data_IF_823417195474
#
_entry.id   IF_823417195474
#
_cell.length_a   1.000
_cell.length_b   1.000
_cell.length_c   1.000
_cell.angle_alpha   90.00
_cell.angle_beta   90.00
_cell.angle_gamma   90.00
#
_symmetry.space_group_name_H-M   'P 1'
#
loop_
_entity.id
_entity.type
_entity.pdbx_description
1 polymer ?
#
# COMPACT_ATOMS: atom_id res chain seq x y z
N UNK A 1 -33.06 0.62 33.21
CA UNK A 1 -33.80 1.20 32.36
C UNK A 1 -33.78 2.87 32.88
N UNK A 2 -34.31 3.16 34.31
CA UNK A 2 -34.44 4.69 34.52
C UNK A 2 -33.26 5.15 34.19
N UNK A 3 -31.94 5.33 33.89
CA UNK A 3 -30.86 5.90 34.08
C UNK A 3 -31.21 6.85 32.89
N UNK A 4 -30.64 8.19 32.86
CA UNK A 4 -30.83 9.00 31.94
C UNK A 4 -30.10 8.74 30.84
N UNK A 5 -30.56 9.53 29.67
CA UNK A 5 -29.66 9.88 28.59
C UNK A 5 -28.60 10.25 28.81
N UNK A 6 -28.55 11.26 29.28
CA UNK A 6 -27.38 12.24 29.90
C UNK A 6 -26.32 11.39 30.19
N UNK A 7 -26.32 10.77 31.98
CA UNK A 7 -25.61 10.07 32.46
C UNK A 7 -25.09 8.75 31.82
N UNK A 8 -25.71 7.78 30.54
CA UNK A 8 -25.42 6.75 29.71
C UNK A 8 -24.47 7.44 29.06
N UNK A 9 -24.43 9.14 28.34
CA UNK A 9 -23.77 9.78 27.12
C UNK A 9 -22.40 9.96 28.32
N UNK A 10 -22.56 10.24 29.01
CA UNK A 10 -21.27 10.62 30.07
C UNK A 10 -20.21 9.58 30.31
N UNK A 11 -21.10 8.24 30.39
CA UNK A 11 -20.57 7.60 30.80
C UNK A 11 -19.42 7.07 30.05
N UNK A 12 -20.23 7.04 28.52
CA UNK A 12 -19.74 6.69 27.27
C UNK A 12 -18.34 7.22 26.77
N UNK A 13 -18.40 8.65 26.75
CA UNK A 13 -17.14 9.55 26.88
C UNK A 13 -15.90 9.19 27.80
N UNK A 14 -16.57 9.15 29.01
CA UNK A 14 -15.60 8.85 30.42
C UNK A 14 -14.66 7.26 29.77
N UNK A 15 -15.35 6.33 29.47
CA UNK A 15 -15.05 4.82 29.39
C UNK A 15 -14.46 4.50 27.96
N UNK A 16 -14.61 5.63 27.33
CA UNK A 16 -14.36 5.35 25.65
C UNK A 16 -14.92 4.09 25.20
N UNK A 17 -16.65 3.97 25.73
CA UNK A 17 -16.77 2.72 25.01
C UNK A 17 -18.15 3.13 24.31
N UNK A 18 -18.38 2.68 23.12
CA UNK A 18 -19.00 2.78 21.82
C UNK A 18 -20.55 1.79 22.43
N UNK A 19 -20.61 1.08 23.11
CA UNK A 19 -21.77 0.38 23.60
C UNK A 19 -21.89 0.14 25.46
N UNK A 20 -23.49 -0.24 25.72
CA UNK A 20 -23.42 -0.25 26.55
C UNK A 20 -24.75 -1.00 26.71
N UNK A 21 -24.66 -2.26 27.81
CA UNK A 21 -25.66 -3.00 27.92
C UNK A 21 -26.70 -3.08 29.33
N UNK A 22 -27.61 -2.81 29.89
CA UNK A 22 -28.69 -1.98 30.36
C UNK A 22 -28.78 -3.82 30.81
N UNK A 23 -28.79 -3.73 32.38
CA UNK A 23 -29.25 -4.97 33.54
C UNK A 23 -30.54 -4.70 34.22
N UNK A 24 -30.92 -5.33 34.63
CA UNK A 24 -31.92 -5.40 36.04
C UNK A 24 -31.13 -5.96 37.08
N UNK A 25 -31.79 -5.86 38.37
CA UNK A 25 -31.11 -6.07 39.68
C UNK A 25 -31.14 -7.16 39.47
N UNK A 26 -31.21 -8.38 38.93
CA UNK A 26 -30.65 -9.71 38.88
C UNK A 26 -29.15 -10.13 37.85
N UNK A 27 -28.95 -8.87 36.75
CA UNK A 27 -27.65 -8.80 36.38
C UNK A 27 -28.48 -9.81 35.37
N UNK A 28 -29.70 -9.40 34.49
CA UNK A 28 -29.85 -9.98 33.04
C UNK A 28 -29.79 -8.94 32.74
N UNK A 29 -29.69 -9.11 31.13
CA UNK A 29 -29.41 -7.76 29.94
C UNK A 29 -31.18 -7.71 29.60
N UNK A 30 -31.78 -6.78 29.85
CA UNK A 30 -32.87 -5.83 29.33
C UNK A 30 -32.52 -4.91 28.24
N UNK A 31 -31.93 -4.12 27.58
CA UNK A 31 -31.56 -3.81 26.44
C UNK A 31 -30.43 -2.93 26.42
N UNK A 32 -29.71 -3.11 24.85
CA UNK A 32 -28.74 -2.35 24.46
C UNK A 32 -28.76 -0.62 23.90
N UNK A 33 -27.69 -0.10 24.17
CA UNK A 33 -27.88 1.07 23.36
C UNK A 33 -26.15 1.57 23.23
N UNK A 34 -26.48 1.97 21.62
CA UNK A 34 -24.87 2.01 21.10
C UNK A 34 -24.62 3.83 21.00
N UNK A 35 -23.65 3.96 20.30
CA UNK A 35 -23.14 5.56 20.10
C UNK A 35 -24.39 5.56 18.68
N UNK A 36 -24.57 4.80 17.88
CA UNK A 36 -25.86 5.05 16.66
C UNK A 36 -26.79 5.39 17.35
N UNK A 37 -27.37 5.12 18.25
CA UNK A 37 -28.39 5.06 18.74
C UNK A 37 -28.57 6.82 19.68
N UNK A 38 -27.43 6.92 20.43
CA UNK A 38 -27.60 8.43 20.82
C UNK A 38 -27.24 9.24 19.46
N UNK A 39 -27.32 9.04 18.25
CA UNK A 39 -26.58 10.01 17.40
C UNK A 39 -28.12 10.05 16.90
N UNK A 40 -28.98 9.41 16.61
CA UNK A 40 -29.97 9.38 15.80
C UNK A 40 -31.47 9.90 16.97
N UNK A 41 -31.11 9.99 18.21
CA UNK A 41 -32.03 10.68 19.30
C UNK A 41 -31.22 12.19 19.35
N UNK A 42 -29.77 12.40 18.89
CA UNK A 42 -29.16 13.97 19.37
C UNK A 42 -29.79 14.80 17.79
N UNK A 43 -30.41 13.99 16.47
CA UNK A 43 -30.75 14.63 15.58
C UNK A 43 -32.59 15.21 15.93
N UNK A 44 -32.78 15.03 16.81
CA UNK A 44 -34.16 15.40 16.97
C UNK A 44 -34.10 16.19 17.17
N UNK A 45 -35.49 17.51 17.21
CA UNK A 45 -35.90 18.65 17.92
C UNK A 45 -35.55 18.22 19.01
N UNK A 46 -35.56 19.51 20.60
CA UNK A 46 -35.72 19.25 21.29
C UNK A 46 -35.82 18.11 21.79
N UNK A 47 -34.65 17.43 22.10
CA UNK A 47 -34.21 16.34 22.82
C UNK A 47 -34.04 16.35 24.38
N UNK A 48 -35.12 16.03 25.29
CA UNK A 48 -34.91 15.56 26.52
C UNK A 48 -34.03 14.77 26.95
N UNK A 49 -32.82 15.10 27.46
CA UNK A 49 -31.58 14.27 27.76
C UNK A 49 -31.66 13.97 29.11
N UNK A 50 -32.94 14.10 30.18
CA UNK A 50 -33.41 13.79 31.45
C UNK A 50 -34.14 12.33 30.93
N UNK A 51 -34.55 12.22 30.16
CA UNK A 51 -35.43 10.92 29.80
C UNK A 51 -34.78 9.95 29.94
N UNK A 52 -35.63 8.20 30.17
CA UNK A 52 -34.92 7.26 30.64
C UNK A 52 -34.21 6.68 28.69
N UNK A 53 -33.00 5.88 29.78
CA UNK A 53 -32.50 4.98 28.53
C UNK A 53 -33.33 3.98 27.52
N UNK A 54 -34.76 3.90 28.44
CA UNK A 54 -34.91 2.69 27.73
C UNK A 54 -35.83 3.44 26.61
N UNK A 55 -35.96 4.71 26.68
CA UNK A 55 -36.83 5.22 25.40
C UNK A 55 -36.01 4.68 24.09
N UNK A 56 -34.52 4.73 23.93
CA UNK A 56 -33.79 4.53 22.98
C UNK A 56 -32.91 3.30 22.69
N UNK A 57 -33.07 2.45 23.89
CA UNK A 57 -32.03 1.26 23.91
C UNK A 57 -32.87 -0.07 22.83
N UNK A 58 -32.13 -0.68 22.39
CA UNK A 58 -32.54 -2.16 21.52
C UNK A 58 -33.17 -2.73 22.91
N UNK A 59 -34.52 -3.40 22.47
CA UNK A 59 -35.14 -4.57 23.37
C UNK A 59 -35.89 -5.51 22.59
N UNK A 60 -36.25 -6.57 23.06
CA UNK A 60 -35.36 -7.29 23.62
C UNK A 60 -34.06 -8.13 23.16
N UNK A 61 -33.22 -8.09 23.72
CA UNK A 61 -31.95 -8.44 23.69
C UNK A 61 -31.57 -9.99 23.08
N UNK A 62 -30.80 -10.14 22.24
CA UNK A 62 -30.22 -11.03 21.32
C UNK A 62 -28.98 -11.50 22.16
N UNK A 63 -29.28 -12.78 23.08
CA UNK A 63 -28.47 -13.07 23.67
C UNK A 63 -27.85 -14.09 23.05
N UNK A 64 -26.59 -14.96 23.47
CA UNK A 64 -25.74 -16.57 23.45
C UNK A 64 -25.19 -16.70 24.17
N UNK A 65 -24.81 -17.98 23.88
CA UNK A 65 -24.48 -18.95 24.97
C UNK A 65 -22.63 -18.60 25.19
N UNK A 66 -22.10 -18.59 26.04
CA UNK A 66 -20.37 -18.91 26.72
C UNK A 66 -20.15 -20.19 25.66
N UNK A 67 -19.15 -19.63 25.03
CA UNK A 67 -18.74 -20.98 24.02
C UNK A 67 -19.07 -21.06 22.68
N UNK A 68 -20.11 -19.96 22.25
CA UNK A 68 -20.45 -20.59 21.01
C UNK A 68 -19.63 -19.94 19.95
N UNK A 69 -19.54 -20.51 18.41
CA UNK A 69 -18.58 -20.57 17.31
C UNK A 69 -18.48 -19.23 16.94
N UNK A 70 -17.29 -18.90 16.16
CA UNK A 70 -17.14 -17.52 15.33
C UNK A 70 -18.43 -17.31 14.26
N UNK A 71 -18.83 -18.95 13.66
CA UNK A 71 -19.84 -19.38 12.61
C UNK A 71 -21.48 -18.93 12.91
N UNK A 72 -21.24 -19.57 14.58
CA UNK A 72 -22.79 -19.56 15.01
C UNK A 72 -23.21 -17.58 15.87
N UNK A 73 -21.76 -16.76 15.87
CA UNK A 73 -22.14 -15.67 16.32
C UNK A 73 -22.39 -14.71 14.83
N UNK A 74 -21.76 -15.21 13.51
CA UNK A 74 -22.52 -14.26 12.41
C UNK A 74 -23.44 -14.99 11.97
N UNK A 75 -23.76 -15.79 11.86
CA UNK A 75 -25.30 -16.51 11.86
C UNK A 75 -26.49 -15.11 12.86
N UNK A 76 -25.93 -15.71 14.13
CA UNK A 76 -26.76 -15.54 14.73
C UNK A 76 -27.28 -13.50 14.59
N UNK A 77 -25.50 -12.63 14.20
CA UNK A 77 -25.96 -11.44 14.02
C UNK A 77 -26.62 -10.91 12.66
N UNK A 78 -26.34 -11.52 11.66
CA UNK A 78 -26.97 -11.77 10.12
C UNK A 78 -28.38 -12.13 10.45
N UNK A 79 -29.04 -12.88 11.11
CA UNK A 79 -30.46 -12.90 11.22
C UNK A 79 -30.64 -12.63 11.97
N UNK A 80 -30.68 -11.66 13.27
CA UNK A 80 -31.33 -10.57 13.73
C UNK A 80 -30.81 -9.07 13.22
N UNK A 81 -29.76 -9.24 12.51
CA UNK A 81 -29.23 -7.99 11.92
C UNK A 81 -28.76 -6.98 12.64
N UNK A 82 -28.32 -7.36 13.57
CA UNK A 82 -27.48 -6.45 14.68
C UNK A 82 -26.11 -7.00 14.28
N UNK A 83 -25.36 -6.02 14.84
CA UNK A 83 -23.92 -5.71 15.13
C UNK A 83 -22.87 -6.47 16.24
N UNK A 84 -23.67 -6.64 17.24
CA UNK A 84 -23.39 -6.97 18.72
C UNK A 84 -23.99 -7.96 19.34
N UNK A 85 -23.85 -8.96 19.86
CA UNK A 85 -24.06 -10.33 20.73
C UNK A 85 -23.90 -9.74 22.51
N UNK A 86 -24.94 -10.27 22.77
CA UNK A 86 -25.35 -10.58 24.88
C UNK A 86 -24.12 -11.92 24.95
N UNK A 87 -23.56 -12.10 25.55
CA UNK A 87 -23.36 -13.41 26.01
C UNK A 87 -24.00 -13.64 27.20
N UNK A 88 -24.42 -14.33 27.58
CA UNK A 88 -24.93 -14.78 28.78
C UNK A 88 -24.60 -16.13 29.64
N UNK A 89 -25.09 -17.00 30.73
CA UNK A 89 -24.50 -17.91 31.06
C UNK A 89 -25.32 -19.16 30.50
N UNK A 90 -26.45 -19.44 30.01
CA UNK A 90 -27.32 -20.27 29.52
C UNK A 90 -27.57 -20.16 28.23
N UNK A 91 -27.30 -18.45 27.53
CA UNK A 91 -27.51 -18.60 25.81
C UNK A 91 -28.63 -17.48 25.65
N UNK A 92 -29.56 -16.97 27.22
CA UNK A 92 -30.86 -16.87 27.37
C UNK A 92 -30.69 -15.28 27.67
N UNK A 93 -31.64 -14.43 27.33
CA UNK A 93 -31.33 -12.95 28.30
C UNK A 93 -32.42 -12.78 29.50
N UNK A 94 -32.73 -14.20 29.67
CA UNK A 94 -32.88 -14.66 31.22
C UNK A 94 -32.32 -15.14 32.31
N UNK A 95 -30.73 -15.33 31.77
CA UNK A 95 -29.35 -15.48 32.60
C UNK A 95 -28.30 -14.39 32.53
N UNK A 96 -27.71 -14.24 33.86
CA UNK A 96 -26.68 -13.21 33.85
C UNK A 96 -25.78 -13.12 32.77
N UNK A 97 -25.42 -11.29 32.52
CA UNK A 97 -24.84 -11.14 31.50
C UNK A 97 -22.84 -11.45 31.87
N UNK A 98 -22.37 -12.21 30.78
CA UNK A 98 -20.72 -12.29 31.20
C UNK A 98 -20.18 -11.38 30.10
N UNK A 99 -20.31 -11.18 29.13
CA UNK A 99 -19.95 -9.72 28.20
C UNK A 99 -20.62 -9.26 27.16
N UNK A 100 -20.32 -8.80 25.75
CA UNK A 100 -20.59 -8.46 25.13
C UNK A 100 -19.25 -8.47 23.56
N UNK A 101 -20.18 -9.60 22.36
CA UNK A 101 -18.99 -9.48 21.03
C UNK A 101 -19.70 -8.98 19.94
N UNK A 102 -19.10 -7.84 19.42
CA UNK A 102 -18.89 -6.96 18.48
C UNK A 102 -19.17 -7.54 17.10
N UNK A 103 -19.35 -7.33 16.14
CA UNK A 103 -19.06 -8.13 14.54
C UNK A 103 -17.22 -7.55 14.61
N UNK A 104 -17.12 -6.60 14.76
CA UNK A 104 -15.57 -6.16 14.89
C UNK A 104 -14.70 -6.93 16.09
N UNK A 105 -15.30 -7.56 16.66
CA UNK A 105 -14.67 -8.46 17.60
C UNK A 105 -14.09 -9.84 16.75
N UNK A 106 -15.45 -10.00 16.03
CA UNK A 106 -15.20 -11.58 15.13
C UNK A 106 -14.46 -11.10 14.01
N UNK A 107 -14.07 -9.78 13.44
CA UNK A 107 -13.44 -9.20 12.70
C UNK A 107 -11.61 -9.56 12.98
N UNK A 108 -11.38 -9.34 14.07
CA UNK A 108 -10.29 -9.00 15.19
C UNK A 108 -10.00 -10.57 15.32
N UNK A 109 -11.02 -11.45 15.81
CA UNK A 109 -10.11 -13.04 15.90
C UNK A 109 -10.05 -13.58 14.49
N UNK A 110 -10.24 -13.70 13.53
CA UNK A 110 -9.49 -13.78 12.44
C UNK A 110 -8.66 -13.12 11.79
N UNK A 111 -7.66 -13.56 12.25
CA UNK A 111 -6.04 -13.02 12.49
C UNK A 111 -5.66 -12.63 11.02
N UNK A 112 -6.50 -12.70 10.19
CA UNK A 112 -6.35 -12.72 8.14
C UNK A 112 -7.05 -11.50 7.98
N UNK A 113 -6.91 -9.95 8.80
CA UNK A 113 -7.67 -9.71 8.19
C UNK A 113 -6.46 -8.17 8.50
N UNK A 114 -6.32 -7.36 7.39
CA UNK A 114 -5.23 -6.60 7.39
C UNK A 114 -5.85 -5.37 8.47
N UNK A 115 -6.61 -5.17 9.11
CA UNK A 115 -6.99 -3.79 9.87
C UNK A 115 -6.57 -5.02 10.96
N UNK A 116 -6.14 -5.94 11.18
CA UNK A 116 -5.62 -6.37 12.93
C UNK A 116 -4.00 -6.53 12.40
N UNK A 117 -3.47 -6.74 11.25
CA UNK A 117 -1.95 -6.81 11.25
C UNK A 117 -1.54 -5.30 11.16
N UNK A 118 -2.30 -4.41 10.81
CA UNK A 118 -1.60 -2.70 11.03
C UNK A 118 -2.24 -2.20 12.05
N UNK A 119 -3.05 -2.48 12.80
CA UNK A 119 -3.12 -2.55 14.38
C UNK A 119 -2.14 -2.62 15.76
N UNK A 120 -1.73 -4.48 15.17
CA UNK A 120 -0.72 -4.88 15.78
C UNK A 120 0.85 -4.45 15.28
N UNK A 121 1.34 -3.85 14.02
CA UNK A 121 2.32 -3.39 14.05
C UNK A 121 2.36 -1.97 15.09
N UNK A 122 1.28 -1.30 14.58
CA UNK A 122 1.28 0.21 15.61
C UNK A 122 1.51 0.09 17.08
N UNK A 123 1.32 -1.38 17.50
CA UNK A 123 1.35 -1.53 18.89
C UNK A 123 3.06 -2.47 19.34
N UNK A 124 3.60 -2.68 18.10
CA UNK A 124 4.67 -3.00 18.18
C UNK A 124 5.61 -2.62 18.83
N UNK A 125 6.54 -3.57 19.79
CA UNK A 125 7.67 -2.81 20.76
C UNK A 125 8.84 -3.01 20.51
N UNK A 126 9.21 -4.32 19.52
CA UNK A 126 10.61 -4.76 19.27
C UNK A 126 10.10 -4.76 17.43
N UNK A 127 11.75 -5.26 16.77
CA UNK A 127 11.90 -5.21 15.93
C UNK A 127 11.48 -6.59 14.96
N UNK A 128 11.53 -8.09 15.90
CA UNK A 128 11.26 -8.99 15.84
C UNK A 128 9.60 -9.38 15.91
N UNK A 129 8.80 -8.32 16.55
CA UNK A 129 7.36 -8.43 16.60
C UNK A 129 6.76 -7.83 15.06
N UNK A 130 7.85 -6.72 14.35
CA UNK A 130 7.67 -6.75 13.03
C UNK A 130 7.94 -7.44 12.18
N UNK A 131 8.82 -8.03 12.13
CA UNK A 131 9.26 -9.23 11.44
C UNK A 131 8.20 -10.05 10.92
N UNK A 132 7.36 -10.54 12.40
CA UNK A 132 6.66 -11.85 12.55
C UNK A 132 5.08 -11.07 11.83
N UNK A 133 4.78 -9.79 12.06
CA UNK A 133 3.67 -9.50 11.90
C UNK A 133 3.80 -9.50 10.27
N UNK A 134 4.69 -9.03 9.71
CA UNK A 134 5.27 -8.75 8.19
C UNK A 134 4.86 -9.96 7.67
N UNK A 135 5.62 -11.38 8.10
CA UNK A 135 5.26 -12.90 7.75
C UNK A 135 3.53 -13.03 7.49
N UNK A 136 3.39 -12.52 8.25
CA UNK A 136 1.84 -13.01 8.50
C UNK A 136 0.92 -12.48 7.23
N UNK A 137 1.63 -10.86 7.25
CA UNK A 137 0.67 -10.35 5.70
C UNK A 137 1.13 -10.53 4.39
N UNK A 138 2.05 -11.41 4.59
CA UNK A 138 2.59 -12.80 3.22
C UNK A 138 1.64 -13.55 2.91
N UNK A 139 1.29 -14.32 4.26
CA UNK A 139 0.26 -15.18 4.17
C UNK A 139 -1.20 -15.06 3.62
N UNK A 140 -1.63 -13.35 4.30
CA UNK A 140 -3.06 -12.83 4.09
C UNK A 140 -2.37 -12.76 2.49
N UNK A 141 -1.60 -11.84 1.87
CA UNK A 141 -1.76 -11.60 0.76
C UNK A 141 -1.66 -12.55 -0.49
N UNK A 142 -0.81 -13.59 -0.48
CA UNK A 142 -0.91 -14.71 -0.94
C UNK A 142 -2.37 -15.57 -0.78
N UNK A 143 -3.09 -15.49 0.57
CA UNK A 143 -4.51 -15.81 0.41
C UNK A 143 -5.50 -14.99 -0.36
N UNK A 144 -5.43 -13.99 -0.43
CA UNK A 144 -6.23 -13.35 -1.48
C UNK A 144 -5.80 -13.50 -3.22
N UNK A 145 -4.35 -13.31 -3.40
CA UNK A 145 -3.98 -13.78 -4.80
C UNK A 145 -4.38 -14.99 -4.87
N UNK A 146 -4.77 -16.08 -4.32
CA UNK A 146 -5.55 -17.34 -4.92
C UNK A 146 -6.98 -17.38 -4.87
N UNK A 147 -7.45 -16.68 -3.78
CA UNK A 147 -8.97 -16.27 -4.25
C UNK A 147 -9.45 -15.42 -5.25
N UNK A 148 -8.36 -14.94 -6.18
CA UNK A 148 -8.96 -14.00 -6.94
C UNK A 148 -9.09 -12.72 -6.41
N UNK A 149 -8.87 -12.08 -5.54
CA UNK A 149 -9.15 -10.93 -4.92
C UNK A 149 -8.56 -10.13 -5.96
N UNK A 150 -9.30 -8.80 -5.61
CA UNK A 150 -8.56 -7.74 -6.87
C UNK A 150 -7.51 -7.24 -6.69
N UNK A 151 -6.13 -7.12 -7.72
CA UNK A 151 -5.07 -6.44 -7.54
C UNK A 151 -5.26 -4.84 -6.58
N UNK A 152 -5.84 -3.87 -7.26
CA UNK A 152 -6.15 -2.97 -6.07
C UNK A 152 -5.69 -2.86 -5.46
N UNK A 153 -6.91 -3.44 -5.01
CA UNK A 153 -7.58 -4.14 -3.24
C UNK A 153 -6.08 -4.59 -2.77
N UNK A 154 -5.58 -5.77 -2.69
CA UNK A 154 -4.70 -6.04 -2.33
C UNK A 154 -3.26 -5.12 -2.49
N UNK A 155 -2.82 -4.80 -3.90
CA UNK A 155 -1.85 -3.56 -3.41
C UNK A 155 -2.07 -2.69 -2.58
N UNK A 156 -3.33 -1.82 -2.28
CA UNK A 156 -3.71 -1.27 -1.30
C UNK A 156 -3.20 -1.58 0.04
N UNK A 157 -4.28 -3.09 0.47
CA UNK A 157 -3.32 -3.52 2.07
C UNK A 157 -2.24 -3.83 2.14
N UNK A 158 -1.21 -3.81 0.99
CA UNK A 158 0.09 -4.35 0.73
C UNK A 158 0.71 -3.15 1.53
N UNK A 159 0.36 -1.84 0.48
CA UNK A 159 0.89 -0.68 1.15
C UNK A 159 0.65 -0.12 2.08
N UNK A 160 -0.21 -0.27 2.77
CA UNK A 160 -0.51 0.47 3.94
C UNK A 160 -0.07 -0.47 5.25
N UNK A 161 0.06 -1.50 5.09
CA UNK A 161 1.14 -2.58 6.30
C UNK A 161 2.47 -2.19 5.92
N UNK A 162 2.97 -2.53 4.61
CA UNK A 162 4.68 -1.54 4.36
C UNK A 162 4.69 -0.17 4.75
N UNK A 163 3.40 0.73 4.98
CA UNK A 163 3.65 2.05 5.54
C UNK A 163 3.45 2.11 6.87
N UNK A 164 2.58 1.56 7.39
CA UNK A 164 2.57 1.25 9.21
C UNK A 164 3.97 0.73 9.63
N UNK A 165 4.84 -0.29 8.96
CA UNK A 165 5.84 -1.14 9.19
C UNK A 165 6.95 -0.08 8.91
N UNK A 166 7.08 1.04 8.39
CA UNK A 166 7.74 2.12 8.45
C UNK A 166 8.12 2.58 9.02
N UNK A 167 6.32 3.68 9.24
CA UNK A 167 6.26 4.60 10.61
C UNK A 167 6.68 3.46 11.67
N UNK A 168 6.76 2.63 11.93
CA UNK A 168 7.54 2.04 13.55
C UNK A 168 8.85 1.83 13.06
N UNK A 169 9.37 1.93 11.87
CA UNK A 169 10.98 1.52 11.54
C UNK A 169 11.73 3.04 12.11
N UNK A 170 10.80 3.60 11.93
CA UNK A 170 10.91 5.32 12.29
C UNK A 170 10.80 5.93 13.71
N UNK A 171 10.41 5.36 13.99
CA UNK A 171 9.93 5.27 15.69
C UNK A 171 10.81 4.87 16.73
N UNK A 172 11.72 3.34 16.12
CA UNK A 172 12.56 2.64 16.33
C UNK A 172 13.82 3.61 16.17
N UNK A 173 14.07 4.36 14.94
CA UNK A 173 15.28 4.73 14.39
C UNK A 173 15.57 6.14 15.59
N UNK A 174 14.55 6.84 15.35
CA UNK A 174 14.53 7.51 16.17
C UNK A 174 14.63 7.33 18.13
N UNK A 175 14.31 6.32 18.30
CA UNK A 175 14.68 6.23 19.47
C UNK A 175 15.99 5.66 19.84
N UNK A 176 16.70 4.83 19.15
CA UNK A 176 18.30 4.79 18.52
C UNK A 176 18.97 5.83 18.46
N UNK A 177 18.91 6.73 17.64
CA UNK A 177 19.77 7.68 17.50
C UNK A 177 19.45 8.83 18.84
N UNK A 178 18.22 8.88 19.06
CA UNK A 178 18.23 9.80 20.49
C UNK A 178 19.40 9.02 21.53
N UNK A 179 19.43 7.74 21.54
CA UNK A 179 20.22 7.19 22.64
C UNK A 179 21.93 7.59 22.42
N UNK A 180 22.05 7.26 20.61
CA UNK A 180 23.38 7.84 20.81
C UNK A 180 23.75 9.34 20.68
N UNK A 181 23.15 9.95 21.10
CA UNK A 181 23.15 11.60 21.44
C UNK A 181 23.09 12.50 20.35
N UNK A 182 22.26 11.63 19.09
CA UNK A 182 22.29 12.49 17.90
C UNK A 182 20.92 13.57 17.45
N UNK A 183 20.95 14.51 17.43
CA UNK A 183 20.08 15.79 17.88
C UNK A 183 19.10 15.43 16.21
N UNK A 184 17.42 15.46 16.24
CA UNK A 184 17.34 15.98 14.88
C UNK A 184 17.29 17.31 14.76
N UNK A 185 18.16 17.73 13.73
CA UNK A 185 18.08 19.06 13.51
C UNK A 185 16.42 19.37 12.75
N UNK A 186 16.00 20.92 13.00
CA UNK A 186 15.15 21.38 12.99
C UNK A 186 14.93 21.69 11.71
N UNK A 187 14.59 21.02 10.81
CA UNK A 187 14.37 20.36 9.14
C UNK A 187 13.05 19.76 9.12
N UNK A 188 12.26 19.83 7.98
CA UNK A 188 11.30 18.96 7.60
C UNK A 188 12.16 18.27 7.01
N UNK A 189 11.48 16.42 6.80
CA UNK A 189 12.08 16.05 5.81
C UNK A 189 11.00 14.99 5.32
N UNK A 190 11.22 14.20 4.28
CA UNK A 190 10.54 12.89 3.62
C UNK A 190 11.30 12.07 3.45
N UNK A 191 10.90 10.62 3.67
CA UNK A 191 11.56 9.72 3.10
C UNK A 191 10.32 9.09 1.81
N UNK A 192 11.01 8.67 0.50
CA UNK A 192 10.69 8.71 -0.86
C UNK A 192 10.80 7.11 -1.27
N UNK A 193 9.23 6.44 -0.97
CA UNK A 193 9.53 5.02 -1.43
C UNK A 193 9.72 5.20 -2.98
N UNK A 194 10.57 4.47 -3.71
CA UNK A 194 10.63 4.34 -5.11
C UNK A 194 10.55 3.62 -5.60
N UNK A 195 10.40 3.09 -7.02
CA UNK A 195 10.19 2.46 -8.17
C UNK A 195 8.73 1.55 -7.87
N UNK A 196 8.71 0.23 -8.20
CA UNK A 196 7.94 -0.25 -7.52
C UNK A 196 7.01 0.15 -6.03
N UNK A 197 7.56 0.54 -5.16
CA UNK A 197 6.89 0.50 -3.91
C UNK A 197 6.39 1.80 -3.81
N UNK A 198 7.27 2.88 -4.52
CA UNK A 198 6.62 4.55 -5.15
C UNK A 198 5.49 4.54 -5.89
N UNK A 199 5.31 3.10 -6.58
CA UNK A 199 4.31 2.75 -7.51
C UNK A 199 3.07 2.50 -6.68
N UNK A 200 3.37 1.77 -5.67
CA UNK A 200 2.34 0.79 -4.49
C UNK A 200 1.79 -0.28 -5.67
N UNK A 201 2.95 -0.84 -6.48
CA UNK A 201 2.51 -2.01 -6.99
C UNK A 201 3.51 -3.61 -6.07
N UNK A 202 4.16 -3.82 -4.99
CA UNK A 202 5.09 -4.17 -4.31
C UNK A 202 3.76 -5.17 -3.70
N UNK A 203 3.54 -6.11 -4.42
CA UNK A 203 2.49 -7.24 -3.64
C UNK A 203 3.57 -8.39 -2.77
N UNK A 204 4.54 -8.87 -3.28
CA UNK A 204 5.55 -9.81 -1.99
C UNK A 204 6.89 -8.58 -1.66
N UNK A 205 7.32 -8.69 -0.76
CA UNK A 205 8.82 -8.52 -0.79
C UNK A 205 9.59 -8.47 -1.48
N UNK A 206 9.72 -7.20 -2.05
CA UNK A 206 11.48 -7.48 -2.88
C UNK A 206 12.48 -6.62 -2.36
N UNK A 207 13.71 -5.94 -3.33
CA UNK A 207 14.53 -4.78 -2.88
C UNK A 207 13.63 -3.32 -2.79
N UNK A 208 14.24 -2.93 -1.99
CA UNK A 208 13.99 -1.57 -1.40
C UNK A 208 14.73 -0.33 -2.06
N UNK A 209 13.67 0.10 -2.53
CA UNK A 209 14.23 1.37 -3.62
C UNK A 209 13.70 2.37 -2.87
N UNK A 210 14.91 3.43 -1.90
CA UNK A 210 14.36 4.46 -1.04
C UNK A 210 15.26 5.71 -1.07
N UNK A 211 14.65 6.83 -1.00
CA UNK A 211 15.41 7.79 -0.40
C UNK A 211 14.96 8.55 0.48
N UNK A 212 15.93 9.96 0.76
CA UNK A 212 15.16 11.27 2.00
C UNK A 212 15.63 12.33 0.90
N UNK A 213 14.59 13.31 1.03
CA UNK A 213 14.68 14.43 1.28
C UNK A 213 14.48 15.64 2.06
N UNK A 214 15.14 16.16 2.74
CA UNK A 214 15.43 17.24 3.74
C UNK A 214 14.78 18.68 3.35
N UNK A 215 14.37 19.63 3.99
CA UNK A 215 15.03 21.25 3.58
C UNK A 215 16.08 21.40 3.73
N UNK A 216 16.35 22.65 2.49
CA UNK A 216 17.61 23.12 2.60
C UNK A 216 18.45 23.71 3.99
N UNK A 217 19.34 22.82 4.52
CA UNK A 217 19.91 23.49 6.11
C UNK A 217 20.00 24.64 5.65
N UNK A 218 20.12 26.03 7.05
CA UNK A 218 20.53 27.07 7.06
C UNK A 218 22.37 27.07 6.70
N UNK A 219 23.34 28.18 6.60
CA UNK A 219 24.77 27.93 6.19
C UNK A 219 25.52 27.44 7.44
N UNK A 220 26.26 26.64 7.23
CA UNK A 220 27.36 25.98 8.14
C UNK A 220 26.38 24.51 8.85
N UNK A 221 25.44 24.31 8.77
CA UNK A 221 24.89 23.33 9.02
C UNK A 221 24.63 21.86 7.98
N UNK A 222 24.55 22.33 7.07
CA UNK A 222 24.73 21.37 5.57
C UNK A 222 25.58 19.98 6.08
N UNK A 223 26.78 19.93 6.55
CA UNK A 223 27.35 18.54 6.90
C UNK A 223 26.62 17.97 8.04
N UNK A 224 25.88 18.56 9.02
CA UNK A 224 25.18 18.18 9.99
C UNK A 224 24.29 17.60 9.70
N UNK A 225 23.44 18.22 9.24
CA UNK A 225 22.28 17.97 8.53
C UNK A 225 22.52 16.37 7.48
N UNK A 226 23.05 16.31 6.48
CA UNK A 226 23.43 15.31 5.75
C UNK A 226 23.97 14.30 6.41
N UNK A 227 24.61 14.20 7.45
CA UNK A 227 24.90 13.14 8.53
C UNK A 227 23.65 12.45 9.37
N UNK A 228 23.27 13.57 9.83
CA UNK A 228 21.83 13.20 10.82
C UNK A 228 20.82 12.10 9.93
N UNK A 229 20.73 12.72 8.49
CA UNK A 229 19.48 11.85 7.85
C UNK A 229 20.46 10.97 6.77
N UNK A 230 21.74 11.02 6.97
CA UNK A 230 22.19 9.66 6.50
C UNK A 230 22.33 8.49 7.39
N UNK A 231 22.71 8.93 8.28
CA UNK A 231 22.24 8.21 10.36
C UNK A 231 21.29 7.21 10.06
N UNK A 232 20.22 8.52 10.10
CA UNK A 232 18.55 7.69 9.80
C UNK A 232 18.17 7.42 9.04
N UNK A 233 18.57 7.47 7.72
CA UNK A 233 18.04 6.50 6.33
C UNK A 233 18.83 4.78 6.47
N UNK A 234 20.06 5.15 7.28
CA UNK A 234 20.98 3.75 7.33
C UNK A 234 20.13 2.70 8.60
N UNK A 235 19.52 3.49 9.30
CA UNK A 235 19.04 2.85 10.75
C UNK A 235 17.67 2.33 10.49
N UNK A 236 16.84 3.14 9.13
CA UNK A 236 15.84 2.75 8.92
C UNK A 236 15.84 0.84 8.01
N UNK A 237 16.71 1.69 6.85
CA UNK A 237 17.04 0.45 5.92
C UNK A 237 17.30 -1.32 6.89
N UNK A 238 18.34 -1.17 7.81
CA UNK A 238 18.86 -1.92 9.00
C UNK A 238 16.90 -2.76 9.25
N UNK A 239 16.52 -1.55 9.73
CA UNK A 239 15.47 -2.46 10.06
C UNK A 239 14.48 -3.54 9.55
N UNK A 240 14.25 -2.51 8.37
CA UNK A 240 13.69 -3.23 7.10
C UNK A 240 13.85 -4.27 6.97
N UNK A 241 15.60 -4.13 6.01
CA UNK A 241 16.14 -5.31 6.34
C UNK A 241 15.92 -6.91 7.25
N UNK A 242 16.18 -6.52 8.23
CA UNK A 242 15.30 -7.48 9.62
C UNK A 242 14.24 -7.68 9.67
N UNK A 243 12.85 -7.39 8.81
CA UNK A 243 11.55 -7.40 8.51
C UNK A 243 11.55 -8.26 7.09
N UNK A 244 13.19 -8.61 6.30
CA UNK A 244 13.02 -9.60 5.43
C UNK A 244 12.37 -9.00 4.25
N UNK A 245 13.13 -7.46 4.31
CA UNK A 245 12.97 -6.86 2.67
C UNK A 245 14.63 -6.92 2.16
N UNK A 246 14.50 -7.18 1.05
CA UNK A 246 16.01 -7.53 0.63
C UNK A 246 16.32 -5.98 -0.49
N UNK A 247 18.16 -6.41 0.49
CA UNK A 247 18.61 -4.50 0.05
C UNK A 247 18.82 -4.65 -1.75
N UNK A 248 18.51 -3.39 -2.01
CA UNK A 248 18.59 -3.14 -3.45
C UNK A 248 19.92 -3.82 -4.17
N UNK A 249 20.20 -3.96 -5.30
CA UNK A 249 21.08 -4.45 -6.06
C UNK A 249 22.52 -3.16 -6.65
N UNK A 250 21.32 -2.17 -6.97
CA UNK A 250 21.46 -1.18 -7.26
C UNK A 250 22.36 0.13 -6.18
N UNK A 251 22.26 -0.22 -4.88
CA UNK A 251 22.35 0.34 -3.93
C UNK A 251 21.72 1.75 -3.81
N UNK A 252 20.11 1.64 -4.30
CA UNK A 252 19.48 2.81 -3.99
C UNK A 252 18.37 2.76 -3.06
N UNK A 253 19.06 2.95 -1.89
CA UNK A 253 18.61 3.17 -0.71
C UNK A 253 19.53 4.13 0.35
N UNK A 254 18.40 4.90 1.19
CA UNK A 254 18.55 5.51 2.18
C UNK A 254 19.86 5.76 2.95
N UNK A 255 20.12 4.68 2.70
CA UNK A 255 21.75 4.10 3.33
C UNK A 255 23.08 4.93 3.28
N UNK A 256 22.75 5.49 1.57
CA UNK A 256 23.76 5.78 0.80
C UNK A 256 23.74 7.19 0.33
N UNK A 257 24.85 8.04 0.56
CA UNK A 257 24.76 9.55 0.65
C UNK A 257 24.43 10.16 -0.20
N UNK A 258 24.54 9.20 -1.87
CA UNK A 258 24.32 9.59 -2.92
C UNK A 258 22.19 10.25 -2.58
N UNK A 259 21.90 9.14 -2.26
CA UNK A 259 20.35 9.18 -2.14
C UNK A 259 19.67 9.91 -0.72
N UNK A 260 20.43 10.98 0.16
CA UNK A 260 19.90 11.28 1.02
C UNK A 260 20.45 13.24 0.60
N UNK A 261 19.50 14.10 0.08
CA UNK A 261 19.67 15.23 -0.23
C UNK A 261 19.09 16.22 0.37
N UNK A 262 19.14 17.72 0.34
CA UNK A 262 18.13 18.58 0.68
C UNK A 262 17.57 18.76 -0.81
N UNK A 263 16.48 19.39 -0.56
CA UNK A 263 15.07 19.95 -1.53
C UNK A 263 16.11 20.32 -2.89
N UNK A 264 16.83 21.44 -2.73
CA UNK A 264 17.68 21.76 -4.08
C UNK A 264 18.26 21.02 -4.37
N UNK A 265 19.16 20.32 -3.68
CA UNK A 265 20.43 19.07 -4.34
C UNK A 265 19.11 18.18 -5.38
N UNK A 266 18.28 17.89 -4.85
CA UNK A 266 17.05 16.98 -5.64
C UNK A 266 16.49 17.33 -6.82
N UNK A 267 16.01 18.64 -6.63
CA UNK A 267 15.95 19.40 -7.71
C UNK A 267 16.78 19.58 -8.87
N UNK A 268 18.21 19.97 -8.47
CA UNK A 268 19.34 19.98 -9.54
C UNK A 268 19.22 18.70 -9.94
N UNK A 269 19.23 17.92 -9.33
CA UNK A 269 19.39 16.20 -9.78
C UNK A 269 18.30 15.82 -10.64
N UNK A 270 17.36 16.32 -10.46
CA UNK A 270 16.15 15.66 -11.38
C UNK A 270 16.46 16.90 -12.76
N UNK A 271 16.60 18.02 -12.92
CA UNK A 271 17.05 18.83 -13.83
C UNK A 271 18.43 18.50 -14.49
N UNK A 272 19.22 17.76 -13.95
CA UNK A 272 20.42 17.07 -14.50
C UNK A 272 20.42 15.94 -14.93
N UNK A 273 19.42 15.21 -14.97
CA UNK A 273 19.03 13.70 -15.75
C UNK A 273 17.66 14.19 -16.87
N UNK A 274 17.31 15.04 -16.78
CA UNK A 274 16.08 15.54 -18.02
C UNK A 274 17.00 16.42 -19.16
N UNK A 275 17.86 17.39 -18.37
CA UNK A 275 19.14 18.08 -19.00
C UNK A 275 20.00 17.05 -19.93
N UNK A 276 20.59 16.50 -19.08
CA UNK A 276 21.55 15.43 -19.69
C UNK A 276 21.04 13.39 -19.55
N UNK A 277 20.36 13.65 -20.74
CA UNK A 277 19.73 11.90 -20.83
C UNK A 277 20.72 10.99 -21.48
N UNK A 278 21.75 11.07 -20.58
CA UNK A 278 22.32 10.05 -20.76
C UNK A 278 22.43 8.78 -20.04
N UNK A 279 22.81 7.35 -20.51
CA UNK A 279 22.50 5.98 -20.33
C UNK A 279 21.96 6.09 -18.41
N UNK A 280 22.87 7.26 -17.50
CA UNK A 280 22.82 7.10 -16.05
C UNK A 280 21.55 8.03 -15.71
N UNK A 281 21.24 9.14 -16.51
CA UNK A 281 20.01 9.99 -16.27
C UNK A 281 18.61 8.94 -16.27
N UNK A 282 18.62 8.56 -17.66
CA UNK A 282 17.69 7.56 -18.29
C UNK A 282 17.70 6.63 -17.46
N UNK A 283 18.25 6.10 -17.08
CA UNK A 283 18.10 4.64 -15.58
C UNK A 283 17.59 5.57 -14.53
N UNK A 284 18.24 6.91 -13.78
CA UNK A 284 17.69 7.75 -12.54
C UNK A 284 16.27 7.71 -12.85
N UNK A 285 15.63 8.08 -14.07
CA UNK A 285 14.63 8.70 -14.20
C UNK A 285 13.67 7.79 -14.41
N UNK A 286 14.26 6.92 -14.84
CA UNK A 286 13.07 5.36 -14.72
C UNK A 286 12.75 4.73 -13.53
N UNK A 287 13.25 5.03 -11.96
CA UNK A 287 13.35 4.81 -10.82
C UNK A 287 12.97 6.12 -9.98
N UNK A 288 12.92 6.79 -9.92
CA UNK A 288 12.90 8.06 -9.28
C UNK A 288 11.73 8.82 -9.62
N UNK A 289 11.51 9.01 -10.48
CA UNK A 289 10.37 9.40 -11.10
C UNK A 289 8.58 8.93 -11.02
N UNK A 290 9.13 7.57 -10.09
CA UNK A 290 8.27 7.05 -9.59
C UNK A 290 8.40 6.89 -8.38
N UNK A 291 8.41 7.86 -7.18
CA UNK A 291 8.41 8.37 -6.15
C UNK A 291 7.15 8.65 -5.09
N UNK A 292 6.70 8.37 -4.57
CA UNK A 292 5.73 8.65 -3.41
C UNK A 292 6.56 8.87 -1.89
N UNK A 293 5.94 9.89 -1.15
CA UNK A 293 5.99 9.93 0.01
C UNK A 293 5.64 8.69 1.05
N UNK A 294 6.42 8.23 1.86
CA UNK A 294 6.36 7.15 2.53
C UNK A 294 6.58 7.77 4.08
N UNK A 295 7.09 8.59 4.47
CA UNK A 295 7.09 9.19 5.94
C UNK A 295 7.48 10.44 5.70
N UNK A 296 6.69 11.52 6.64
CA UNK A 296 7.20 12.51 7.01
C UNK A 296 6.62 13.71 6.67
N UNK A 297 7.21 14.80 5.87
CA UNK A 297 6.41 15.94 5.29
C UNK A 297 6.11 16.12 3.93
N UNK A 298 5.18 15.90 3.23
CA UNK A 298 4.51 15.02 2.01
C UNK A 298 5.13 16.75 0.98
N UNK A 299 4.83 18.14 1.62
CA UNK A 299 5.50 19.24 0.74
C UNK A 299 6.89 19.50 0.15
N UNK A 300 7.73 18.63 0.52
CA UNK A 300 8.79 18.54 -0.23
C UNK A 300 8.68 17.41 -0.78
N UNK A 301 7.75 16.68 -1.45
CA UNK A 301 7.44 15.67 -2.69
C UNK A 301 6.37 16.11 -3.47
N UNK A 302 5.69 17.32 -2.98
CA UNK A 302 5.03 17.80 -3.65
C UNK A 302 5.86 19.21 -4.44
N UNK A 303 6.46 19.86 -3.90
CA UNK A 303 7.93 20.58 -4.43
C UNK A 303 8.71 20.20 -5.32
N UNK A 304 9.29 18.63 -5.70
CA UNK A 304 9.98 17.96 -6.60
C UNK A 304 9.41 17.72 -7.60
N UNK A 305 7.51 17.08 -7.40
CA UNK A 305 6.53 17.12 -8.20
C UNK A 305 6.52 17.86 -9.41
N UNK A 306 6.23 19.11 -8.51
CA UNK A 306 6.07 20.09 -9.74
C UNK A 306 7.42 20.53 -10.09
N UNK A 307 8.42 20.61 -9.92
CA UNK A 307 9.63 20.84 -10.08
C UNK A 307 9.93 19.91 -11.52
N UNK A 308 9.47 18.71 -11.65
CA UNK A 308 9.85 17.44 -11.91
C UNK A 308 8.94 17.91 -13.67
N UNK A 309 7.27 18.38 -13.41
CA UNK A 309 6.66 18.56 -14.42
C UNK A 309 7.16 19.78 -15.49
N UNK A 310 7.17 21.06 -14.44
CA UNK A 310 8.22 22.31 -14.68
C UNK A 310 9.28 21.69 -15.81
N UNK A 311 10.56 21.18 -15.50
CA UNK A 311 11.61 20.98 -15.97
C UNK A 311 11.43 19.74 -17.48
N UNK A 312 9.89 19.04 -17.21
CA UNK A 312 9.58 18.07 -18.55
C UNK A 312 9.30 19.27 -19.73
N UNK A 313 7.84 20.26 -19.00
CA UNK A 313 7.74 21.05 -19.71
C UNK A 313 8.42 21.79 -20.69
N UNK A 314 9.64 22.24 -19.98
CA UNK A 314 10.75 23.34 -20.46
C UNK A 314 11.63 22.53 -21.51
N UNK A 315 11.75 21.14 -21.33
CA UNK A 315 12.97 20.19 -22.14
C UNK A 315 12.03 19.30 -22.84
N UNK A 316 10.94 19.51 -23.44
CA UNK A 316 10.19 18.35 -23.63
C UNK A 316 11.08 17.52 -24.99
N UNK A 317 12.13 17.87 -25.55
CA UNK A 317 12.81 17.19 -25.97
C UNK A 317 13.42 15.78 -25.17
N UNK A 318 13.63 16.08 -23.81
CA UNK A 318 13.57 14.75 -23.41
C UNK A 318 12.90 13.56 -23.29
N UNK A 319 11.21 13.82 -23.39
CA UNK A 319 10.62 12.50 -23.31
C UNK A 319 10.91 11.86 -24.79
N UNK A 320 11.71 12.19 -26.28
CA UNK A 320 12.24 11.31 -26.73
C UNK A 320 13.23 10.86 -26.66
N UNK A 321 14.39 11.25 -25.21
CA UNK A 321 15.07 10.27 -25.31
C UNK A 321 14.57 9.13 -24.30
N UNK A 322 13.42 9.24 -23.66
CA UNK A 322 12.99 8.45 -22.61
C UNK A 322 12.08 7.84 -23.20
N UNK A 323 11.66 8.08 -24.15
CA UNK A 323 10.53 6.78 -25.02
C UNK A 323 11.43 5.85 -25.46
N UNK A 324 12.50 6.59 -26.55
CA UNK A 324 13.64 5.76 -26.51
C UNK A 324 14.47 4.26 -25.70
N UNK A 325 14.21 5.13 -24.44
CA UNK A 325 14.57 4.07 -23.65
C UNK A 325 13.83 3.22 -22.62
N UNK A 326 12.44 3.16 -23.10
CA UNK A 326 11.39 2.17 -22.81
C UNK A 326 11.00 1.34 -23.71
N UNK A 327 11.57 1.71 -25.03
CA UNK A 327 11.68 0.96 -26.41
C UNK A 327 12.66 -0.23 -26.31
N UNK A 328 13.86 0.11 -25.19
CA UNK A 328 15.22 -0.54 -25.41
C UNK A 328 14.57 -2.20 -24.89
N UNK A 329 13.55 -2.50 -24.52
CA UNK A 329 13.19 -3.72 -23.94
C UNK A 329 12.31 -4.19 -24.73
N UNK A 330 12.33 -4.78 -25.91
CA UNK A 330 11.34 -5.33 -26.61
C UNK A 330 10.28 -6.37 -26.14
N UNK A 331 8.97 -6.64 -26.67
CA UNK A 331 8.18 -7.49 -25.80
C UNK A 331 8.73 -8.78 -26.08
N UNK A 332 8.25 -9.72 -25.46
CA UNK A 332 8.94 -10.96 -25.40
C UNK A 332 8.25 -11.82 -26.79
N UNK A 333 7.26 -11.64 -27.56
CA UNK A 333 7.09 -12.36 -28.54
C UNK A 333 8.38 -12.35 -29.83
N UNK A 334 8.89 -13.23 -29.92
CA UNK A 334 9.34 -13.46 -31.14
C UNK A 334 8.55 -13.58 -32.54
N UNK A 335 9.50 -13.96 -33.81
CA UNK A 335 8.37 -14.54 -34.64
C UNK A 335 7.69 -16.00 -34.93
N UNK A 336 6.07 -15.19 -34.82
CA UNK A 336 5.11 -16.36 -34.94
C UNK A 336 4.50 -16.49 -33.32
N UNK A 337 4.59 -15.64 -32.65
CA UNK A 337 3.80 -15.43 -31.08
C UNK A 337 4.64 -16.59 -29.71
N UNK A 338 6.03 -16.53 -30.29
CA UNK A 338 6.69 -17.78 -29.24
C UNK A 338 7.45 -16.91 -28.62
N UNK A 339 7.09 -17.27 -27.18
CA UNK A 339 8.23 -16.65 -26.19
C UNK A 339 9.60 -16.54 -26.72
N UNK A 340 10.38 -15.18 -26.16
CA UNK A 340 11.88 -15.10 -26.37
C UNK A 340 12.10 -15.58 -24.48
N UNK A 341 12.76 -16.79 -24.53
CA UNK A 341 13.02 -17.14 -23.22
C UNK A 341 14.70 -17.15 -23.35
N UNK A 342 14.86 -16.93 -21.74
CA UNK A 342 16.02 -16.68 -21.37
C UNK A 342 17.16 -17.84 -22.13
N UNK A 343 18.32 -17.65 -21.79
CA UNK A 343 19.59 -18.46 -22.72
C UNK A 343 20.91 -18.73 -21.64
N UNK A 344 20.72 -17.93 -20.40
CA UNK A 344 21.54 -17.96 -19.70
C UNK A 344 21.69 -19.25 -18.62
N UNK A 345 22.46 -19.74 -18.08
CA UNK A 345 22.68 -20.90 -17.17
C UNK A 345 21.93 -20.44 -15.61
N UNK A 346 21.20 -21.42 -15.61
CA UNK A 346 20.29 -21.15 -14.14
C UNK A 346 19.04 -20.76 -14.73
N UNK A 347 18.86 -20.27 -15.84
CA UNK A 347 17.50 -19.20 -16.19
C UNK A 347 16.85 -20.04 -17.70
N UNK A 348 17.71 -20.67 -18.26
CA UNK A 348 17.07 -21.64 -19.48
C UNK A 348 15.65 -21.85 -19.92
N UNK A 349 15.30 -21.56 -21.04
CA UNK A 349 13.82 -21.80 -20.96
C UNK A 349 12.94 -20.79 -19.96
N UNK A 350 13.27 -20.41 -19.33
CA UNK A 350 12.81 -19.26 -18.44
C UNK A 350 12.05 -18.34 -19.09
N UNK A 351 10.71 -17.26 -19.03
CA UNK A 351 10.23 -16.31 -19.42
C UNK A 351 10.36 -15.24 -18.17
N UNK A 352 11.29 -13.81 -18.53
CA UNK A 352 11.59 -12.73 -17.75
C UNK A 352 9.71 -11.69 -17.86
N UNK A 353 9.19 -12.03 -17.07
CA UNK A 353 8.26 -11.34 -17.29
C UNK A 353 8.40 -9.80 -16.57
N UNK A 354 9.57 -9.65 -15.56
CA UNK A 354 9.78 -8.33 -14.75
C UNK A 354 10.47 -7.49 -16.09
N UNK A 355 11.39 -8.58 -16.68
CA UNK A 355 11.66 -7.44 -18.02
C UNK A 355 11.51 -7.20 -19.49
N UNK A 356 10.23 -8.04 -19.86
CA UNK A 356 10.16 -8.19 -21.36
C UNK A 356 8.30 -7.65 -21.26
N UNK A 357 7.56 -7.54 -19.80
CA UNK A 357 6.35 -7.36 -19.69
C UNK A 357 6.38 -6.44 -19.35
N UNK A 358 6.53 -6.45 -17.79
CA UNK A 358 6.08 -5.37 -16.65
C UNK A 358 6.84 -4.01 -16.95
N UNK A 359 8.26 -4.08 -16.93
CA UNK A 359 8.84 -2.98 -17.57
C UNK A 359 8.85 -2.16 -19.09
N UNK A 360 8.10 -2.55 -19.86
CA UNK A 360 7.64 -1.97 -20.89
C UNK A 360 6.38 -1.87 -20.81
N UNK A 361 5.42 -1.72 -20.33
CA UNK A 361 3.98 -1.39 -20.00
C UNK A 361 4.74 0.13 -19.12
N UNK A 362 5.14 -0.35 -17.64
CA UNK A 362 5.23 0.71 -16.64
C UNK A 362 5.89 1.92 -17.53
N UNK A 363 7.06 1.26 -18.20
CA UNK A 363 7.91 2.65 -18.67
C UNK A 363 7.23 3.08 -19.32
N UNK A 364 6.35 2.99 -20.35
CA UNK A 364 5.13 3.33 -21.57
C UNK A 364 4.47 4.39 -20.91
N UNK A 365 3.77 3.74 -19.84
CA UNK A 365 2.95 4.40 -18.94
C UNK A 365 3.27 5.80 -18.33
N UNK A 366 4.20 5.81 -17.73
CA UNK A 366 5.09 6.67 -17.32
C UNK A 366 5.34 7.80 -18.31
N UNK A 367 6.37 7.55 -19.43
CA UNK A 367 6.48 8.42 -20.64
C UNK A 367 5.42 9.03 -21.21
N UNK A 368 4.03 8.18 -21.32
CA UNK A 368 3.01 8.57 -21.90
C UNK A 368 2.66 9.39 -20.89
N UNK A 369 2.29 9.07 -19.91
CA UNK A 369 2.19 9.97 -18.49
C UNK A 369 2.17 11.30 -18.53
N UNK A 370 3.56 11.92 -18.10
CA UNK A 370 4.52 12.73 -18.36
C UNK A 370 4.08 13.74 -20.16
N UNK A 371 3.81 13.23 -21.29
CA UNK A 371 3.98 13.53 -22.49
C UNK A 371 2.14 14.01 -22.18
N UNK A 372 1.36 13.51 -21.77
CA UNK A 372 -0.12 14.15 -22.14
C UNK A 372 -0.34 14.99 -20.40
N UNK A 373 1.01 15.03 -19.90
CA UNK A 373 0.54 16.54 -18.76
C UNK A 373 -0.21 15.49 -17.88
N UNK A 374 -0.50 13.98 -17.46
CA UNK A 374 -0.92 13.57 -16.42
C UNK A 374 0.01 13.80 -15.05
N UNK A 375 -0.29 14.40 -14.32
CA UNK A 375 -0.16 14.42 -12.56
C UNK A 375 -0.61 14.04 -11.59
N UNK A 376 0.56 13.55 -10.66
CA UNK A 376 -0.45 12.81 -9.42
C UNK A 376 -0.59 11.11 -9.38
N UNK A 377 -0.24 10.88 -10.44
CA UNK A 377 -0.50 9.34 -10.53
C UNK A 377 1.20 8.70 -11.35
N UNK A 378 1.94 8.14 -9.95
CA UNK A 378 2.72 7.24 -9.91
C UNK A 378 2.57 5.63 -10.68
N UNK A 379 1.23 4.79 -9.80
CA UNK A 379 0.86 3.66 -10.12
C UNK A 379 0.61 3.30 -11.73
N UNK A 380 1.10 2.57 -12.64
CA UNK A 380 0.83 2.03 -13.87
C UNK A 380 -0.33 1.82 -14.22
N UNK A 381 -1.23 1.27 -13.13
CA UNK A 381 -2.88 1.17 -13.53
C UNK A 381 -3.43 2.37 -13.71
N UNK A 382 -3.58 2.95 -12.30
CA UNK A 382 -4.34 4.08 -12.99
C UNK A 382 -3.28 5.14 -14.09
N UNK A 383 -2.32 5.51 -13.87
CA UNK A 383 -1.30 6.15 -15.48
C UNK A 383 -2.18 5.63 -16.55
N UNK A 384 -2.70 4.41 -16.81
CA UNK A 384 -3.29 3.80 -17.72
C UNK A 384 -4.53 4.33 -17.51
N UNK A 385 -5.52 3.99 -17.09
CA UNK A 385 -6.78 4.43 -16.79
C UNK A 385 -7.08 6.12 -16.82
N UNK A 386 -6.00 6.86 -16.51
CA UNK A 386 -6.08 8.31 -16.90
C UNK A 386 -5.45 8.46 -18.46
N UNK A 387 -5.10 7.79 -19.00
CA UNK A 387 -5.03 7.76 -20.06
C UNK A 387 -5.92 7.07 -21.28
N UNK A 388 -6.49 6.07 -20.78
CA UNK A 388 -7.69 5.81 -21.43
C UNK A 388 -8.87 7.01 -20.93
N UNK A 389 -9.19 7.77 -20.02
CA UNK A 389 -9.70 8.55 -19.99
C UNK A 389 -9.96 10.28 -20.99
N UNK A 390 -9.05 10.47 -21.30
CA UNK A 390 -8.61 11.58 -22.19
C UNK A 390 -8.15 10.86 -23.69
N UNK A 391 -7.63 9.75 -24.04
CA UNK A 391 -7.01 9.56 -25.47
C UNK A 391 -8.49 8.57 -26.18
N UNK A 392 -8.27 8.61 -27.23
CA UNK A 392 -8.96 8.24 -28.25
C UNK A 392 -9.26 6.81 -28.34
N UNK A 393 -8.26 5.98 -27.83
CA UNK A 393 -7.65 4.56 -28.02
C UNK A 393 -8.11 3.91 -26.65
N UNK A 394 -9.06 4.39 -26.12
CA UNK A 394 -9.67 3.55 -24.89
C UNK A 394 -9.39 2.04 -24.84
N UNK A 395 -9.56 1.40 -25.83
CA UNK A 395 -9.36 -0.44 -25.34
C UNK A 395 -8.04 -0.59 -25.40
N UNK A 396 -7.27 -0.06 -26.26
CA UNK A 396 -5.67 -0.33 -26.18
C UNK A 396 -5.09 0.11 -24.69
N UNK A 397 -5.57 1.14 -24.01
CA UNK A 397 -5.09 1.70 -22.32
C UNK A 397 -6.04 0.55 -21.74
N UNK A 398 -7.17 0.66 -21.44
CA UNK A 398 -7.75 -0.41 -20.55
C UNK A 398 -6.94 -1.73 -20.95
N UNK A 399 -6.85 -2.35 -22.15
CA UNK A 399 -5.81 -3.20 -21.95
C UNK A 399 -4.84 -3.23 -21.57
N UNK A 400 -3.92 -2.47 -21.46
CA UNK A 400 -2.22 -2.52 -20.80
C UNK A 400 -2.41 -2.38 -19.59
N UNK A 401 -3.89 -1.58 -18.77
CA UNK A 401 -3.83 -1.85 -17.43
C UNK A 401 -4.36 -2.97 -17.27
N UNK A 402 -5.16 -3.96 -17.87
CA UNK A 402 -5.74 -5.48 -17.33
C UNK A 402 -4.68 -6.27 -17.38
N UNK A 403 -3.72 -5.98 -18.74
CA UNK A 403 -2.43 -6.86 -18.58
C UNK A 403 -1.47 -6.63 -17.66
N UNK A 404 -1.11 -5.28 -17.25
CA UNK A 404 -0.37 -5.28 -16.38
C UNK A 404 -0.32 -5.82 -14.57
N UNK A 405 -2.18 -5.81 -14.31
CA UNK A 405 -2.97 -6.45 -13.74
C UNK A 405 -2.83 -7.73 -13.21
N UNK A 406 -2.78 -8.65 -14.33
CA UNK A 406 -2.63 -9.22 -14.63
C UNK A 406 -1.19 -10.39 -14.64
N UNK A 407 -0.32 -9.85 -14.75
CA UNK A 407 1.14 -9.89 -14.38
C UNK A 407 2.14 -9.73 -13.40
N UNK A 408 0.95 -8.88 -12.79
CA UNK A 408 1.41 -8.39 -10.99
C UNK A 408 0.82 -10.11 -10.39
N UNK A 409 -0.22 -10.48 -10.72
CA UNK A 409 -1.35 -11.84 -10.29
C UNK A 409 -0.05 -12.75 -10.11
N UNK A 410 0.31 -12.40 -11.67
CA UNK A 410 1.07 -13.95 -11.92
C UNK A 410 2.32 -14.03 -11.49
N UNK A 411 3.15 -12.87 -11.08
CA UNK A 411 4.66 -12.47 -10.59
C UNK A 411 4.35 -12.77 -9.02
N UNK A 412 3.37 -12.25 -8.59
CA UNK A 412 3.15 -12.32 -7.04
C UNK A 412 2.80 -14.07 -6.84
N UNK A 413 2.10 -14.52 -7.11
CA UNK A 413 1.97 -15.92 -7.12
C UNK A 413 3.10 -16.67 -7.39
N UNK A 414 3.60 -17.13 -8.39
CA UNK A 414 5.15 -17.24 -8.75
C UNK A 414 6.24 -17.24 -7.93
N UNK A 415 6.26 -16.00 -6.98
CA UNK A 415 7.25 -15.25 -6.17
C UNK A 415 6.69 -16.18 -4.75
N UNK A 416 5.44 -16.47 -4.08
CA UNK A 416 4.83 -17.02 -3.06
C UNK A 416 5.36 -18.46 -3.06
N UNK A 417 5.03 -19.31 -4.78
CA UNK A 417 5.17 -20.62 -4.73
C UNK A 417 6.70 -20.92 -4.70
N UNK A 418 7.25 -20.48 -4.92
CA UNK A 418 8.86 -20.42 -5.46
C UNK A 418 10.09 -20.28 -4.43
N UNK A 419 8.94 -19.17 -3.52
CA UNK A 419 10.34 -18.35 -2.61
C UNK A 419 11.26 -17.33 -3.23
N UNK A 420 11.07 -16.57 -4.19
CA UNK A 420 11.33 -16.31 -5.07
C UNK A 420 11.03 -14.72 -5.36
N UNK A 421 11.64 -13.92 -6.35
CA UNK A 421 11.03 -12.23 -6.93
C UNK A 421 9.95 -12.77 -7.56
N UNK A 422 9.91 -13.97 -8.46
CA UNK A 422 7.83 -13.81 -9.13
C UNK A 422 8.64 -13.72 -10.92
N UNK A 423 9.94 -13.60 -10.79
CA UNK A 423 10.61 -12.74 -12.14
C UNK A 423 10.31 -13.50 -13.37
N UNK A 424 10.55 -15.19 -13.39
CA UNK A 424 10.96 -16.05 -14.14
C UNK A 424 10.12 -16.93 -14.08
N UNK A 425 9.41 -17.35 -15.32
CA UNK A 425 8.23 -18.01 -15.25
C UNK A 425 8.50 -19.52 -16.51
N UNK A 426 8.35 -20.66 -16.41
CA UNK A 426 8.37 -21.66 -16.99
C UNK A 426 6.96 -22.07 -18.18
N UNK A 427 7.53 -21.37 -19.30
CA UNK A 427 5.78 -21.65 -20.08
C UNK A 427 5.54 -23.08 -20.04
N UNK A 428 6.54 -24.23 -20.32
CA UNK A 428 5.87 -25.67 -19.87
C UNK A 428 5.01 -26.07 -19.04
N UNK A 429 5.04 -25.45 -18.44
CA UNK A 429 4.48 -25.51 -16.64
C UNK A 429 2.93 -24.67 -16.76
N UNK A 430 3.02 -24.01 -17.44
CA UNK A 430 1.55 -22.98 -18.26
C UNK A 430 0.97 -24.25 -18.64
N UNK A 431 -0.57 -23.68 -18.14
CA UNK A 431 -1.75 -24.95 -19.14
C UNK A 431 -1.75 -23.99 -20.20
N UNK A 432 -3.17 -24.52 -21.21
CA UNK A 432 -3.05 -23.54 -22.26
C UNK A 432 -3.90 -22.10 -22.35
N UNK A 433 -4.70 -21.84 -21.09
CA UNK A 433 -5.59 -20.85 -20.53
C UNK A 433 -4.25 -20.40 -20.25
N UNK A 434 -3.77 -20.21 -18.84
CA UNK A 434 -2.43 -19.38 -18.81
C UNK A 434 -1.91 -18.85 -20.11
N UNK A 435 -1.09 -19.69 -20.77
CA UNK A 435 -0.26 -19.48 -22.11
C UNK A 435 -0.78 -18.04 -22.81
N UNK A 436 -2.37 -18.51 -23.01
CA UNK A 436 -2.76 -17.60 -23.82
C UNK A 436 -3.26 -16.36 -23.18
N UNK A 437 -3.44 -16.30 -21.99
CA UNK A 437 -3.73 -15.30 -21.22
C UNK A 437 -2.17 -14.27 -21.49
N UNK A 438 -1.43 -15.26 -21.23
CA UNK A 438 0.31 -14.43 -21.40
C UNK A 438 0.32 -13.74 -22.35
N UNK A 439 0.14 -14.52 -23.15
CA UNK A 439 0.24 -14.17 -25.11
C UNK A 439 -0.57 -13.13 -25.66
N UNK A 440 -1.48 -12.85 -24.82
CA UNK A 440 -2.64 -11.56 -24.60
C UNK A 440 -1.88 -10.18 -23.98
N UNK A 441 -1.35 -10.66 -22.99
CA UNK A 441 -0.61 -9.40 -22.14
C UNK A 441 0.57 -8.78 -23.01
N UNK A 442 1.42 -9.83 -23.57
CA UNK A 442 2.54 -9.29 -24.36
C UNK A 442 2.38 -8.37 -25.85
N UNK A 443 0.85 -9.09 -25.98
CA UNK A 443 0.55 -8.55 -27.40
C UNK A 443 -0.30 -7.27 -26.91
N UNK A 444 -0.77 -6.62 -25.54
CA UNK A 444 -0.83 -5.48 -25.41
C UNK A 444 0.24 -4.58 -24.91
N UNK A 445 1.76 -5.52 -24.39
CA UNK A 445 2.87 -4.48 -24.52
C UNK A 445 3.26 -4.20 -25.88
N UNK A 446 3.08 -4.74 -26.29
CA UNK A 446 3.43 -4.37 -28.28
C UNK A 446 2.68 -3.48 -29.12
N UNK A 447 1.46 -3.14 -28.23
CA UNK A 447 0.48 -2.52 -29.21
C UNK A 447 0.85 -0.71 -28.49
N UNK A 448 0.79 -0.89 -27.41
CA UNK A 448 1.79 0.80 -26.35
C UNK A 448 2.93 1.01 -27.06
N UNK A 449 4.19 -0.04 -26.97
CA UNK A 449 5.50 0.12 -27.91
C UNK A 449 4.99 1.07 -29.27
N UNK A 450 4.42 0.12 -29.80
CA UNK A 450 3.90 0.54 -31.07
C UNK A 450 3.34 2.15 -31.26
N UNK A 451 2.34 2.48 -30.28
CA UNK A 451 1.75 3.55 -30.21
C UNK A 451 2.72 4.50 -29.29
N UNK A 452 3.96 4.45 -28.71
CA UNK A 452 5.07 5.40 -27.72
C UNK A 452 5.62 5.26 -29.70
N UNK A 453 6.27 4.22 -30.62
CA UNK A 453 7.13 4.86 -31.71
C UNK A 453 6.59 5.91 -32.44
N UNK A 454 5.11 5.72 -32.43
CA UNK A 454 4.01 6.92 -33.35
C UNK A 454 4.12 7.79 -32.53
N UNK A 455 3.86 8.20 -31.55
CA UNK A 455 3.63 9.13 -30.47
C UNK A 455 5.40 10.22 -31.23
N UNK A 456 6.10 9.31 -30.53
CA UNK A 456 8.06 10.19 -30.20
C UNK A 456 8.44 9.92 -32.04
N UNK A 457 8.23 9.17 -32.71
CA UNK A 457 8.91 8.73 -34.16
C UNK A 457 10.30 8.19 -33.72
N UNK A 458 9.94 7.38 -33.10
CA UNK A 458 11.44 6.26 -32.81
C UNK A 458 11.42 5.28 -33.88
N UNK A 459 12.43 4.93 -34.10
CA UNK A 459 12.21 3.94 -35.45
C UNK A 459 12.43 2.32 -34.79
#
# INVERSE_FOLDING_TARGET
AETTLWEVARQMKERSFGSFIIVNEKGHPIGIATESDFIRRGSERNVNWESPISEIMSSPVVAIRKGATAAQLIIAMSKHKIDHLVVTEDGTAQSPILGIISQRDILLMHGNNPAVLVRKLREARDIQTLAHIRNRADELIYNYLRQEVSIPFIAAVTTEINDTLLQKAFDFSFARLQKEGLKKPALSFCWLSLGSEGRGEQLRRTDQDNAIVYEDPPEGQEELAANYFLRLGGSVVDILLQCGFAPCPGDIMASNPKWVKPLSGWKKQFTDWISYPNSEGLTGASIFFDFRPGYGDSRLTDALTDHLAETISERSSFLNFFAESALRHPASMGFFGKFILEDQDGKKGALDLKARAMRPLSHAARVLAYAYGIRGATNTIQRYEQLEAILPDKKMFREASLAYEILLRYRAINGFQNDDSGRYIFPKQLTRIERKTLETCFAAVERVQQYLRNVFRVS
#
